data_IF_629061776586
#
_entry.id   IF_629061776586
#
_cell.length_a   1.000
_cell.length_b   1.000
_cell.length_c   1.000
_cell.angle_alpha   90.00
_cell.angle_beta   90.00
_cell.angle_gamma   90.00
#
_symmetry.space_group_name_H-M   'P 1'
#
loop_
_entity.id
_entity.type
_entity.pdbx_description
1 polymer ?
2 polymer ?
3 non-polymer ?
4 non-polymer ?
5 non-polymer ?
6 non-polymer ?
7 water ?
#
# COMPACT_ATOMS: atom_id res chain seq x y z
N UNK A 8 -18.90 -16.56 -0.89
CA UNK A 8 -17.72 -16.44 -1.74
C UNK A 8 -17.09 -17.82 -1.99
N UNK A 9 -16.76 -18.10 -3.25
CA UNK A 9 -16.27 -19.40 -3.68
C UNK A 9 -14.77 -19.36 -4.02
N UNK A 10 -14.09 -20.50 -3.86
CA UNK A 10 -12.66 -20.57 -4.09
C UNK A 10 -12.33 -21.60 -5.18
N UNK A 11 -11.32 -21.29 -5.99
CA UNK A 11 -10.79 -22.24 -6.98
C UNK A 11 -9.29 -22.00 -7.02
N UNK A 12 -8.53 -22.93 -6.46
CA UNK A 12 -7.09 -22.74 -6.43
C UNK A 12 -6.73 -21.52 -5.62
N UNK A 13 -6.04 -20.57 -6.25
CA UNK A 13 -5.64 -19.33 -5.61
C UNK A 13 -6.63 -18.19 -5.84
N UNK A 14 -7.75 -18.46 -6.51
CA UNK A 14 -8.74 -17.45 -6.85
C UNK A 14 -9.94 -17.49 -5.93
N UNK A 15 -10.52 -16.31 -5.69
CA UNK A 15 -11.74 -16.12 -4.93
C UNK A 15 -12.74 -15.42 -5.81
N UNK A 16 -14.01 -15.83 -5.73
CA UNK A 16 -15.08 -15.26 -6.54
C UNK A 16 -16.25 -14.88 -5.64
N UNK A 17 -16.88 -13.74 -5.95
CA UNK A 17 -18.02 -13.25 -5.18
C UNK A 17 -19.09 -12.79 -6.15
N UNK A 18 -20.31 -13.31 -5.99
CA UNK A 18 -21.39 -12.91 -6.89
C UNK A 18 -21.95 -11.57 -6.42
N UNK A 19 -21.88 -10.56 -7.30
CA UNK A 19 -22.37 -9.23 -6.97
C UNK A 19 -23.79 -8.98 -7.46
N UNK A 20 -24.24 -9.76 -8.43
CA UNK A 20 -25.50 -9.57 -9.13
C UNK A 20 -25.83 -10.89 -9.80
N UNK A 21 -27.08 -11.09 -10.25
CA UNK A 21 -27.42 -12.38 -10.86
C UNK A 21 -26.45 -12.83 -11.96
N UNK A 22 -25.93 -11.91 -12.76
CA UNK A 22 -25.04 -12.30 -13.85
C UNK A 22 -23.65 -11.66 -13.75
N UNK A 23 -23.21 -11.28 -12.54
CA UNK A 23 -21.93 -10.58 -12.38
C UNK A 23 -21.21 -11.14 -11.15
N UNK A 24 -19.93 -11.50 -11.33
CA UNK A 24 -19.07 -11.95 -10.24
C UNK A 24 -17.79 -11.13 -10.23
N UNK A 25 -17.26 -10.92 -9.03
CA UNK A 25 -15.94 -10.33 -8.83
C UNK A 25 -14.92 -11.44 -8.64
N UNK A 26 -13.82 -11.40 -9.41
CA UNK A 26 -12.73 -12.33 -9.22
C UNK A 26 -11.57 -11.61 -8.51
N UNK A 27 -10.93 -12.32 -7.58
CA UNK A 27 -9.87 -11.73 -6.77
C UNK A 27 -8.67 -12.67 -6.80
N UNK A 28 -7.51 -12.12 -7.13
CA UNK A 28 -6.26 -12.86 -7.11
C UNK A 28 -5.24 -12.06 -6.29
N UNK A 29 -4.19 -12.76 -5.81
CA UNK A 29 -3.21 -12.19 -4.91
C UNK A 29 -1.81 -12.38 -5.47
N UNK A 30 -1.00 -11.32 -5.36
CA UNK A 30 0.43 -11.39 -5.62
C UNK A 30 1.18 -10.92 -4.39
N UNK A 31 2.11 -11.74 -3.90
CA UNK A 31 2.91 -11.39 -2.74
C UNK A 31 4.01 -10.42 -3.19
N UNK A 32 4.02 -9.24 -2.60
CA UNK A 32 4.96 -8.20 -3.01
C UNK A 32 5.91 -7.91 -1.85
N UNK A 33 7.20 -7.67 -2.12
CA UNK A 33 8.10 -7.27 -1.03
C UNK A 33 7.58 -6.03 -0.31
N UNK A 34 7.66 -6.07 1.02
CA UNK A 34 7.12 -4.98 1.82
C UNK A 34 5.62 -5.01 2.02
N UNK A 35 4.85 -4.99 0.92
CA UNK A 35 3.39 -4.96 1.03
C UNK A 35 2.79 -6.33 1.35
N UNK A 36 3.49 -7.42 1.02
CA UNK A 36 2.89 -8.73 1.18
C UNK A 36 1.89 -9.02 0.07
N UNK A 37 0.94 -9.90 0.38
CA UNK A 37 -0.06 -10.31 -0.61
C UNK A 37 -1.03 -9.17 -0.89
N UNK A 38 -1.03 -8.67 -2.12
CA UNK A 38 -1.92 -7.59 -2.57
C UNK A 38 -3.05 -8.19 -3.38
N UNK A 39 -4.29 -7.89 -2.99
CA UNK A 39 -5.46 -8.37 -3.70
C UNK A 39 -5.77 -7.48 -4.90
N UNK A 40 -6.26 -8.09 -5.98
CA UNK A 40 -6.74 -7.34 -7.14
C UNK A 40 -8.03 -7.96 -7.63
N UNK A 41 -9.04 -7.12 -7.88
CA UNK A 41 -10.35 -7.56 -8.33
C UNK A 41 -10.55 -7.27 -9.82
N UNK A 42 -11.14 -8.23 -10.52
CA UNK A 42 -11.74 -8.00 -11.83
C UNK A 42 -13.21 -8.44 -11.86
N UNK A 43 -13.83 -8.53 -13.03
CA UNK A 43 -15.23 -8.92 -13.14
C UNK A 43 -15.44 -10.03 -14.17
N UNK A 44 -16.51 -10.79 -13.94
CA UNK A 44 -16.99 -11.82 -14.86
C UNK A 44 -18.46 -11.53 -15.09
N UNK A 45 -18.87 -11.47 -16.36
CA UNK A 45 -20.24 -11.05 -16.69
C UNK A 45 -20.86 -12.09 -17.61
N UNK A 46 -21.98 -12.69 -17.18
CA UNK A 46 -22.72 -13.64 -17.99
C UNK A 46 -23.75 -12.87 -18.82
N UNK A 47 -23.61 -12.92 -20.14
CA UNK A 47 -24.42 -12.15 -21.07
C UNK A 47 -25.13 -13.14 -22.01
N UNK A 48 -26.34 -13.52 -21.64
CA UNK A 48 -27.03 -14.56 -22.37
C UNK A 48 -26.25 -15.86 -22.35
N UNK A 49 -25.88 -16.36 -23.54
CA UNK A 49 -25.18 -17.62 -23.64
C UNK A 49 -23.66 -17.55 -23.71
N UNK A 50 -23.08 -16.46 -23.24
CA UNK A 50 -21.63 -16.33 -23.27
C UNK A 50 -21.16 -15.51 -22.07
N UNK A 51 -19.85 -15.53 -21.84
CA UNK A 51 -19.24 -14.90 -20.68
C UNK A 51 -18.26 -13.84 -21.18
N UNK A 52 -18.23 -12.69 -20.49
CA UNK A 52 -17.29 -11.61 -20.74
C UNK A 52 -16.44 -11.40 -19.49
N UNK A 53 -15.14 -11.17 -19.69
CA UNK A 53 -14.18 -11.03 -18.58
C UNK A 53 -13.59 -9.62 -18.59
N UNK A 54 -13.61 -8.97 -17.44
CA UNK A 54 -12.97 -7.67 -17.27
C UNK A 54 -11.73 -7.88 -16.41
N UNK A 55 -10.55 -7.71 -17.03
CA UNK A 55 -9.21 -7.81 -16.42
C UNK A 55 -8.76 -9.24 -16.18
N UNK A 56 -7.45 -9.48 -16.30
CA UNK A 56 -6.82 -10.74 -15.92
C UNK A 56 -6.60 -10.78 -14.41
N UNK A 57 -6.11 -11.93 -13.93
CA UNK A 57 -5.47 -12.01 -12.63
C UNK A 57 -4.02 -11.53 -12.74
N UNK A 58 -3.28 -11.58 -11.62
CA UNK A 58 -1.90 -11.11 -11.63
C UNK A 58 -1.03 -11.94 -12.56
N UNK A 59 -1.30 -13.24 -12.69
CA UNK A 59 -0.42 -14.10 -13.47
C UNK A 59 -1.21 -14.96 -14.46
N UNK A 60 -0.47 -15.55 -15.39
CA UNK A 60 -1.09 -16.44 -16.36
C UNK A 60 -1.78 -17.62 -15.67
N UNK A 61 -1.10 -18.25 -14.70
CA UNK A 61 -1.68 -19.43 -14.09
C UNK A 61 -2.94 -19.08 -13.31
N UNK A 62 -2.94 -17.95 -12.60
CA UNK A 62 -4.15 -17.51 -11.92
C UNK A 62 -5.26 -17.19 -12.92
N UNK A 63 -4.90 -16.65 -14.08
CA UNK A 63 -5.91 -16.34 -15.08
C UNK A 63 -6.48 -17.63 -15.67
N UNK A 64 -5.63 -18.65 -15.87
CA UNK A 64 -6.15 -19.97 -16.25
C UNK A 64 -7.11 -20.52 -15.21
N UNK A 65 -6.82 -20.26 -13.92
CA UNK A 65 -7.73 -20.70 -12.87
C UNK A 65 -9.10 -20.04 -13.02
N UNK A 66 -9.13 -18.73 -13.33
CA UNK A 66 -10.40 -18.05 -13.59
C UNK A 66 -11.17 -18.76 -14.70
N UNK A 67 -10.47 -19.11 -15.78
CA UNK A 67 -11.16 -19.70 -16.93
C UNK A 67 -11.70 -21.09 -16.59
N UNK A 68 -10.95 -21.85 -15.79
CA UNK A 68 -11.44 -23.16 -15.37
C UNK A 68 -12.63 -23.03 -14.43
N UNK A 69 -12.60 -22.05 -13.52
CA UNK A 69 -13.77 -21.84 -12.66
C UNK A 69 -14.98 -21.44 -13.48
N UNK A 70 -14.79 -20.60 -14.50
CA UNK A 70 -15.89 -20.22 -15.37
C UNK A 70 -16.52 -21.46 -15.99
N UNK A 71 -15.70 -22.32 -16.60
CA UNK A 71 -16.22 -23.53 -17.21
C UNK A 71 -16.94 -24.38 -16.18
N UNK A 72 -16.29 -24.60 -15.03
CA UNK A 72 -16.83 -25.48 -14.00
C UNK A 72 -18.15 -24.95 -13.45
N UNK A 73 -18.20 -23.65 -13.13
CA UNK A 73 -19.34 -23.08 -12.42
C UNK A 73 -20.41 -22.53 -13.34
N UNK A 74 -20.02 -21.89 -14.45
CA UNK A 74 -20.97 -21.22 -15.32
C UNK A 74 -21.20 -22.00 -16.61
N UNK A 75 -20.15 -22.63 -17.12
CA UNK A 75 -20.21 -23.51 -18.29
C UNK A 75 -20.90 -22.82 -19.47
N UNK A 76 -20.39 -21.64 -19.81
CA UNK A 76 -20.69 -20.89 -21.01
C UNK A 76 -19.36 -20.40 -21.58
N UNK A 77 -19.23 -20.37 -22.91
CA UNK A 77 -17.95 -19.97 -23.50
C UNK A 77 -17.62 -18.51 -23.19
N UNK A 78 -16.33 -18.25 -23.03
CA UNK A 78 -15.85 -16.89 -22.82
C UNK A 78 -15.60 -16.28 -24.20
N UNK A 79 -16.42 -15.30 -24.56
CA UNK A 79 -16.34 -14.69 -25.89
C UNK A 79 -15.19 -13.69 -26.00
N UNK A 80 -14.91 -12.93 -24.94
CA UNK A 80 -13.89 -11.88 -25.00
C UNK A 80 -13.49 -11.47 -23.60
N UNK A 81 -12.36 -10.77 -23.53
CA UNK A 81 -11.93 -10.08 -22.32
C UNK A 81 -11.52 -8.66 -22.67
N UNK A 82 -11.78 -7.73 -21.75
CA UNK A 82 -11.32 -6.35 -21.86
C UNK A 82 -10.51 -6.04 -20.60
N UNK A 83 -9.33 -5.46 -20.78
CA UNK A 83 -8.41 -5.20 -19.68
C UNK A 83 -8.20 -3.70 -19.60
N UNK A 84 -8.09 -3.17 -18.37
CA UNK A 84 -8.38 -1.76 -18.15
C UNK A 84 -7.14 -0.87 -18.05
N UNK A 85 -5.93 -1.43 -18.03
CA UNK A 85 -4.71 -0.67 -18.34
C UNK A 85 -3.52 -1.61 -18.27
N UNK A 86 -2.35 -1.09 -18.65
CA UNK A 86 -1.16 -1.93 -18.81
C UNK A 86 -0.35 -1.98 -17.51
N UNK A 87 -0.89 -2.72 -16.56
CA UNK A 87 -0.21 -3.02 -15.30
C UNK A 87 -0.42 -4.50 -14.99
N UNK A 88 0.50 -5.06 -14.19
CA UNK A 88 0.53 -6.51 -13.97
C UNK A 88 -0.80 -7.05 -13.42
N UNK A 89 -1.42 -6.33 -12.48
CA UNK A 89 -2.63 -6.90 -11.90
C UNK A 89 -3.81 -6.91 -12.87
N UNK A 90 -3.76 -6.14 -13.96
CA UNK A 90 -4.82 -6.07 -14.97
C UNK A 90 -4.52 -6.84 -16.25
N UNK A 91 -3.23 -6.97 -16.61
CA UNK A 91 -2.82 -7.60 -17.86
C UNK A 91 -1.79 -8.71 -17.63
N UNK A 92 -1.54 -9.10 -16.39
CA UNK A 92 -0.52 -10.11 -16.13
C UNK A 92 -0.83 -11.47 -16.73
N UNK A 93 -2.11 -11.77 -16.95
CA UNK A 93 -2.49 -13.08 -17.47
C UNK A 93 -2.86 -13.08 -18.95
N UNK A 94 -2.34 -12.14 -19.74
CA UNK A 94 -2.72 -12.07 -21.16
C UNK A 94 -2.37 -13.36 -21.90
N UNK A 95 -1.17 -13.91 -21.67
CA UNK A 95 -0.77 -15.13 -22.37
C UNK A 95 -1.76 -16.27 -22.16
N UNK A 96 -2.33 -16.37 -20.95
CA UNK A 96 -3.33 -17.38 -20.64
C UNK A 96 -4.60 -17.20 -21.48
N UNK A 97 -5.08 -15.96 -21.62
CA UNK A 97 -6.27 -15.73 -22.41
C UNK A 97 -6.04 -16.11 -23.87
N UNK A 98 -4.90 -15.71 -24.42
CA UNK A 98 -4.59 -16.02 -25.81
C UNK A 98 -4.43 -17.52 -26.03
N UNK A 99 -3.84 -18.22 -25.05
CA UNK A 99 -3.72 -19.66 -25.15
C UNK A 99 -5.09 -20.32 -25.22
N UNK A 100 -6.07 -19.74 -24.53
CA UNK A 100 -7.45 -20.21 -24.63
C UNK A 100 -8.19 -19.67 -25.85
N UNK A 101 -7.51 -18.92 -26.72
CA UNK A 101 -8.16 -18.42 -27.92
C UNK A 101 -9.22 -17.35 -27.67
N UNK A 102 -9.15 -16.67 -26.53
CA UNK A 102 -10.13 -15.64 -26.19
C UNK A 102 -9.68 -14.31 -26.80
N UNK A 103 -10.60 -13.63 -27.48
CA UNK A 103 -10.27 -12.35 -28.08
C UNK A 103 -10.11 -11.30 -26.98
N UNK A 104 -9.00 -10.57 -27.03
CA UNK A 104 -8.66 -9.61 -25.99
C UNK A 104 -8.67 -8.19 -26.54
N UNK A 105 -9.16 -7.27 -25.71
CA UNK A 105 -9.31 -5.85 -26.05
C UNK A 105 -8.67 -4.98 -24.98
N UNK A 106 -8.01 -3.91 -25.41
CA UNK A 106 -7.46 -2.93 -24.49
C UNK A 106 -7.43 -1.59 -25.21
N UNK A 107 -7.43 -0.51 -24.42
CA UNK A 107 -7.13 0.83 -24.95
C UNK A 107 -5.91 0.76 -25.87
N UNK A 108 -6.03 1.37 -27.05
CA UNK A 108 -4.87 1.44 -27.94
C UNK A 108 -3.63 1.91 -27.19
N UNK A 109 -3.80 2.87 -26.28
CA UNK A 109 -2.67 3.36 -25.48
C UNK A 109 -2.14 2.27 -24.54
N UNK A 110 -3.03 1.44 -23.99
CA UNK A 110 -2.58 0.32 -23.16
C UNK A 110 -1.71 -0.64 -23.97
N UNK A 111 -2.09 -0.93 -25.21
CA UNK A 111 -1.28 -1.84 -25.99
C UNK A 111 0.05 -1.20 -26.39
N UNK A 112 0.08 0.12 -26.57
CA UNK A 112 1.33 0.79 -26.90
C UNK A 112 2.28 0.82 -25.70
N UNK A 113 1.75 0.97 -24.49
CA UNK A 113 2.59 1.00 -23.30
C UNK A 113 2.96 -0.39 -22.81
N UNK A 114 2.16 -1.40 -23.16
CA UNK A 114 2.35 -2.75 -22.64
C UNK A 114 3.79 -3.27 -22.72
N UNK A 115 4.54 -3.08 -23.82
CA UNK A 115 5.91 -3.66 -23.85
C UNK A 115 6.84 -3.09 -22.79
N UNK A 116 6.87 -1.77 -22.61
CA UNK A 116 7.73 -1.22 -21.57
C UNK A 116 7.20 -1.51 -20.17
N UNK A 117 5.89 -1.73 -20.02
CA UNK A 117 5.36 -2.13 -18.72
C UNK A 117 5.54 -3.61 -18.45
N UNK A 118 6.16 -4.35 -19.35
CA UNK A 118 6.41 -5.76 -19.14
C UNK A 118 5.24 -6.67 -19.46
N UNK A 119 4.22 -6.15 -20.14
CA UNK A 119 2.97 -6.84 -20.40
C UNK A 119 2.90 -7.27 -21.85
N UNK A 120 2.08 -8.29 -22.10
CA UNK A 120 1.76 -8.70 -23.47
C UNK A 120 0.53 -7.90 -23.91
N UNK A 121 0.63 -7.27 -25.06
CA UNK A 121 -0.49 -6.48 -25.57
C UNK A 121 -1.71 -7.36 -25.81
N UNK A 122 -2.89 -6.75 -25.70
CA UNK A 122 -4.07 -7.42 -26.19
C UNK A 122 -4.07 -7.45 -27.72
N UNK A 123 -4.88 -8.33 -28.27
CA UNK A 123 -4.93 -8.53 -29.72
C UNK A 123 -5.69 -7.44 -30.45
N UNK A 124 -6.55 -6.69 -29.76
CA UNK A 124 -7.36 -5.65 -30.39
C UNK A 124 -7.23 -4.36 -29.57
N UNK A 125 -7.26 -3.24 -30.29
CA UNK A 125 -7.13 -1.91 -29.71
C UNK A 125 -8.47 -1.19 -29.74
N UNK A 126 -8.90 -0.69 -28.58
CA UNK A 126 -10.03 0.23 -28.47
C UNK A 126 -9.60 1.67 -28.66
N UNK A 127 -10.41 2.45 -29.35
CA UNK A 127 -10.15 3.89 -29.46
C UNK A 127 -11.37 4.63 -28.90
N UNK A 128 -11.19 5.91 -28.62
CA UNK A 128 -12.19 6.67 -27.88
C UNK A 128 -12.50 8.00 -28.55
N UNK A 129 -13.74 8.43 -28.39
CA UNK A 129 -14.19 9.73 -28.87
C UNK A 129 -13.68 10.83 -27.94
N UNK A 130 -13.83 12.08 -28.40
CA UNK A 130 -13.44 13.25 -27.61
C UNK A 130 -14.20 13.35 -26.30
N UNK A 131 -15.37 12.74 -26.17
CA UNK A 131 -16.06 12.73 -24.89
C UNK A 131 -15.75 11.49 -24.04
N UNK A 132 -14.75 10.70 -24.43
CA UNK A 132 -14.30 9.59 -23.61
C UNK A 132 -14.96 8.26 -23.88
N UNK A 133 -16.09 8.24 -24.58
CA UNK A 133 -16.78 6.98 -24.85
C UNK A 133 -16.05 6.19 -25.92
N UNK A 134 -16.04 4.86 -25.76
CA UNK A 134 -15.34 4.02 -26.73
C UNK A 134 -16.01 4.17 -28.08
N UNK A 135 -15.21 4.02 -29.13
CA UNK A 135 -15.76 3.97 -30.48
C UNK A 135 -16.32 2.58 -30.68
N UNK A 136 -17.65 2.42 -30.73
CA UNK A 136 -18.23 1.06 -30.66
C UNK A 136 -17.78 0.13 -31.77
N UNK A 137 -17.34 0.64 -32.91
CA UNK A 137 -16.82 -0.25 -33.95
C UNK A 137 -15.56 -0.97 -33.52
N UNK A 138 -14.81 -0.42 -32.56
CA UNK A 138 -13.61 -1.10 -32.09
C UNK A 138 -13.89 -2.06 -30.94
N UNK A 139 -15.11 -2.03 -30.37
CA UNK A 139 -15.54 -2.96 -29.32
C UNK A 139 -16.77 -3.71 -29.80
N UNK A 140 -16.64 -4.57 -30.83
CA UNK A 140 -17.82 -5.23 -31.40
C UNK A 140 -18.34 -6.31 -30.45
N UNK A 141 -19.66 -6.38 -30.36
CA UNK A 141 -20.36 -7.41 -29.59
C UNK A 141 -19.91 -7.45 -28.13
N UNK A 142 -19.76 -6.26 -27.53
CA UNK A 142 -19.47 -6.16 -26.10
C UNK A 142 -20.72 -6.30 -25.23
N UNK A 143 -21.90 -6.46 -25.82
CA UNK A 143 -23.11 -6.67 -25.08
C UNK A 143 -23.43 -5.54 -24.12
N UNK A 144 -23.56 -5.86 -22.83
CA UNK A 144 -23.86 -4.83 -21.83
C UNK A 144 -22.65 -4.04 -21.36
N UNK A 145 -21.44 -4.40 -21.77
CA UNK A 145 -20.25 -3.65 -21.38
C UNK A 145 -20.21 -2.30 -22.08
N UNK A 146 -20.19 -1.22 -21.30
CA UNK A 146 -20.04 0.15 -21.80
C UNK A 146 -18.68 0.66 -21.36
N UNK A 147 -17.73 0.77 -22.29
CA UNK A 147 -16.35 1.12 -21.99
C UNK A 147 -16.14 2.62 -22.15
N UNK A 148 -15.56 3.24 -21.12
CA UNK A 148 -15.38 4.69 -21.05
C UNK A 148 -13.96 4.99 -20.62
N UNK A 149 -13.29 5.89 -21.35
CA UNK A 149 -11.97 6.36 -20.98
C UNK A 149 -12.08 7.70 -20.27
N UNK A 150 -11.80 7.77 -18.97
CA UNK A 150 -12.09 9.01 -18.22
C UNK A 150 -11.04 10.09 -18.33
N UNK A 151 -9.90 9.80 -18.95
CA UNK A 151 -8.75 10.68 -18.88
C UNK A 151 -7.66 10.10 -18.01
N UNK A 152 -6.46 10.69 -18.05
CA UNK A 152 -5.34 10.14 -17.28
C UNK A 152 -5.54 10.33 -15.79
N UNK A 153 -5.20 9.31 -15.02
CA UNK A 153 -5.36 9.36 -13.58
C UNK A 153 -4.43 8.38 -12.89
N UNK A 154 -4.96 7.21 -12.51
CA UNK A 154 -4.10 6.16 -11.99
C UNK A 154 -2.94 5.87 -12.95
N UNK A 155 -3.24 5.73 -14.23
CA UNK A 155 -2.24 5.75 -15.30
C UNK A 155 -2.75 6.65 -16.41
N UNK A 156 -1.93 6.84 -17.45
CA UNK A 156 -2.40 7.65 -18.57
C UNK A 156 -3.44 6.90 -19.40
N UNK A 157 -3.47 5.57 -19.31
CA UNK A 157 -4.30 4.75 -20.19
C UNK A 157 -5.49 4.11 -19.49
N UNK A 158 -5.72 4.35 -18.20
CA UNK A 158 -6.77 3.61 -17.50
C UNK A 158 -8.14 3.84 -18.16
N UNK A 159 -8.92 2.75 -18.26
CA UNK A 159 -10.29 2.79 -18.78
C UNK A 159 -11.22 2.17 -17.74
N UNK A 160 -12.52 2.41 -17.93
CA UNK A 160 -13.56 2.01 -16.98
C UNK A 160 -14.71 1.36 -17.74
N UNK A 161 -15.52 0.58 -17.02
CA UNK A 161 -16.54 -0.28 -17.64
C UNK A 161 -17.80 -0.22 -16.79
N UNK A 162 -18.93 0.12 -17.42
CA UNK A 162 -20.24 -0.06 -16.82
C UNK A 162 -20.92 -1.31 -17.35
N UNK A 163 -21.81 -1.88 -16.56
CA UNK A 163 -22.59 -3.03 -16.98
C UNK A 163 -24.02 -2.57 -17.17
N UNK A 164 -24.44 -2.45 -18.43
CA UNK A 164 -25.77 -1.93 -18.71
C UNK A 164 -26.82 -2.87 -18.14
N UNK A 165 -27.84 -2.30 -17.52
CA UNK A 165 -28.91 -3.08 -16.93
C UNK A 165 -28.65 -3.52 -15.50
N UNK A 166 -27.56 -3.07 -14.90
CA UNK A 166 -27.26 -3.33 -13.51
C UNK A 166 -26.97 -1.99 -12.85
N UNK A 167 -26.78 -2.03 -11.54
CA UNK A 167 -26.35 -0.86 -10.80
C UNK A 167 -24.83 -0.74 -10.75
N UNK A 168 -24.10 -1.48 -11.58
CA UNK A 168 -22.67 -1.69 -11.37
C UNK A 168 -21.85 -0.90 -12.38
N UNK A 169 -20.78 -0.26 -11.88
CA UNK A 169 -19.76 0.37 -12.70
C UNK A 169 -18.40 0.04 -12.08
N UNK A 170 -17.43 -0.24 -12.95
CA UNK A 170 -16.13 -0.74 -12.53
C UNK A 170 -15.10 0.37 -12.80
N UNK A 171 -14.56 0.94 -11.74
CA UNK A 171 -13.51 1.93 -11.87
C UNK A 171 -12.09 1.38 -11.94
N UNK A 172 -11.91 0.06 -11.78
CA UNK A 172 -10.56 -0.49 -11.80
C UNK A 172 -9.70 0.16 -10.73
N UNK A 173 -8.47 0.49 -11.10
CA UNK A 173 -7.50 1.04 -10.15
C UNK A 173 -7.63 2.56 -9.97
N UNK A 174 -8.50 3.20 -10.75
CA UNK A 174 -8.68 4.65 -10.67
C UNK A 174 -9.33 5.05 -9.36
N UNK A 175 -10.27 4.23 -8.90
CA UNK A 175 -11.13 4.54 -7.75
C UNK A 175 -10.69 3.71 -6.56
N UNK A 176 -10.62 4.37 -5.40
CA UNK A 176 -10.42 3.73 -4.10
C UNK A 176 -11.69 3.88 -3.28
N UNK A 177 -11.82 3.07 -2.23
CA UNK A 177 -13.07 3.12 -1.48
C UNK A 177 -13.15 4.39 -0.64
N UNK A 178 -14.34 4.62 -0.08
CA UNK A 178 -14.64 5.90 0.55
C UNK A 178 -13.87 6.14 1.83
N UNK A 179 -13.29 5.10 2.42
CA UNK A 179 -12.52 5.23 3.65
C UNK A 179 -11.03 5.06 3.42
N UNK A 180 -10.59 5.02 2.17
CA UNK A 180 -9.17 4.81 1.86
C UNK A 180 -8.34 5.99 2.35
N UNK A 181 -7.13 5.70 2.82
CA UNK A 181 -6.22 6.72 3.30
C UNK A 181 -5.35 7.32 2.21
N UNK A 182 -5.25 6.67 1.05
CA UNK A 182 -4.41 7.19 -0.01
C UNK A 182 -4.89 6.62 -1.35
N UNK A 183 -4.33 7.15 -2.43
CA UNK A 183 -4.60 6.68 -3.78
C UNK A 183 -3.70 5.50 -4.19
N UNK A 184 -2.95 4.93 -3.25
CA UNK A 184 -2.23 3.69 -3.55
C UNK A 184 -1.09 3.90 -4.54
N UNK A 185 -1.06 3.04 -5.56
CA UNK A 185 0.02 2.97 -6.53
C UNK A 185 -0.01 4.16 -7.50
N UNK A 186 0.70 5.23 -7.17
CA UNK A 186 0.74 6.44 -7.99
C UNK A 186 2.00 6.54 -8.85
N UNK A 187 2.80 5.47 -8.92
CA UNK A 187 4.07 5.52 -9.62
C UNK A 187 3.96 5.89 -11.10
N UNK A 188 2.83 5.57 -11.73
CA UNK A 188 2.58 5.93 -13.13
C UNK A 188 1.46 6.97 -13.26
N UNK A 189 1.08 7.62 -12.17
CA UNK A 189 -0.15 8.40 -12.16
C UNK A 189 0.06 9.77 -12.82
N UNK A 190 -1.06 10.34 -13.27
CA UNK A 190 -1.15 11.71 -13.76
C UNK A 190 -1.74 12.55 -12.63
N UNK A 191 -0.85 13.13 -11.82
CA UNK A 191 -1.29 13.84 -10.62
C UNK A 191 -2.12 15.07 -10.95
N UNK A 192 -1.83 15.73 -12.07
CA UNK A 192 -2.55 16.95 -12.44
C UNK A 192 -3.99 16.66 -12.83
N UNK A 193 -4.23 15.58 -13.57
CA UNK A 193 -5.55 15.32 -14.12
C UNK A 193 -6.36 14.28 -13.34
N UNK A 194 -5.77 13.63 -12.33
CA UNK A 194 -6.43 12.52 -11.63
C UNK A 194 -7.84 12.91 -11.14
N UNK A 195 -7.96 14.06 -10.47
CA UNK A 195 -9.25 14.40 -9.88
C UNK A 195 -10.32 14.55 -10.95
N UNK A 196 -9.99 15.24 -12.05
CA UNK A 196 -10.93 15.38 -13.15
C UNK A 196 -11.34 14.03 -13.71
N UNK A 197 -10.38 13.12 -13.86
CA UNK A 197 -10.70 11.84 -14.48
C UNK A 197 -11.58 10.98 -13.56
N UNK A 198 -11.32 11.00 -12.26
CA UNK A 198 -12.19 10.27 -11.33
C UNK A 198 -13.61 10.81 -11.38
N UNK A 199 -13.76 12.13 -11.44
CA UNK A 199 -15.10 12.72 -11.56
C UNK A 199 -15.73 12.38 -12.90
N UNK A 200 -14.94 12.37 -13.98
CA UNK A 200 -15.49 12.01 -15.30
C UNK A 200 -16.04 10.58 -15.29
N UNK A 201 -15.37 9.69 -14.55
CA UNK A 201 -15.90 8.33 -14.37
C UNK A 201 -17.30 8.38 -13.76
N UNK A 202 -17.47 9.18 -12.70
CA UNK A 202 -18.76 9.28 -12.06
C UNK A 202 -19.84 9.87 -12.97
N UNK A 203 -19.47 10.88 -13.77
CA UNK A 203 -20.44 11.49 -14.67
C UNK A 203 -20.79 10.59 -15.85
N UNK A 204 -19.92 9.64 -16.21
CA UNK A 204 -20.19 8.76 -17.33
C UNK A 204 -21.19 7.67 -16.95
N UNK A 205 -21.23 7.25 -15.69
CA UNK A 205 -22.17 6.24 -15.19
C UNK A 205 -22.98 6.90 -14.08
N UNK A 206 -23.84 7.86 -14.44
CA UNK A 206 -24.39 8.76 -13.41
C UNK A 206 -25.29 8.07 -12.41
N UNK A 207 -25.86 6.93 -12.75
CA UNK A 207 -26.83 6.30 -11.87
C UNK A 207 -26.27 5.10 -11.11
N UNK A 208 -25.11 4.57 -11.51
CA UNK A 208 -24.61 3.35 -10.88
C UNK A 208 -24.40 3.57 -9.39
N UNK A 209 -24.93 2.64 -8.58
CA UNK A 209 -24.88 2.76 -7.13
C UNK A 209 -23.85 1.84 -6.48
N UNK A 210 -23.39 0.82 -7.21
CA UNK A 210 -22.38 -0.11 -6.72
C UNK A 210 -21.11 0.15 -7.54
N UNK A 211 -20.09 0.70 -6.88
CA UNK A 211 -18.81 1.00 -7.53
C UNK A 211 -17.85 -0.13 -7.17
N UNK A 212 -17.38 -0.85 -8.19
CA UNK A 212 -16.42 -1.94 -8.05
C UNK A 212 -15.04 -1.41 -8.42
N UNK A 213 -14.01 -1.87 -7.71
CA UNK A 213 -12.67 -1.35 -7.96
C UNK A 213 -11.63 -2.43 -7.68
N UNK A 214 -10.38 -2.14 -8.07
CA UNK A 214 -9.35 -3.18 -8.10
C UNK A 214 -8.86 -3.55 -6.70
N UNK A 215 -8.74 -2.59 -5.79
CA UNK A 215 -8.07 -2.85 -4.52
C UNK A 215 -8.92 -2.50 -3.31
N UNK A 216 -10.25 -2.48 -3.46
CA UNK A 216 -11.18 -2.37 -2.33
C UNK A 216 -12.40 -3.21 -2.64
N UNK A 217 -13.13 -3.59 -1.59
CA UNK A 217 -14.44 -4.20 -1.73
C UNK A 217 -15.38 -3.20 -2.40
N UNK A 218 -16.44 -3.68 -3.05
CA UNK A 218 -17.40 -2.77 -3.70
C UNK A 218 -17.97 -1.78 -2.70
N UNK A 219 -18.20 -0.54 -3.16
CA UNK A 219 -18.56 0.56 -2.29
C UNK A 219 -19.65 1.39 -2.96
N UNK A 220 -20.11 2.42 -2.27
CA UNK A 220 -21.09 3.35 -2.81
C UNK A 220 -20.38 4.41 -3.63
N UNK A 221 -21.16 5.31 -4.25
CA UNK A 221 -20.59 6.42 -5.00
C UNK A 221 -19.70 7.31 -4.16
N UNK A 222 -19.80 7.21 -2.83
CA UNK A 222 -18.86 7.94 -1.96
C UNK A 222 -17.42 7.61 -2.30
N UNK A 223 -17.17 6.43 -2.89
CA UNK A 223 -15.82 6.08 -3.30
C UNK A 223 -15.30 7.04 -4.37
N UNK A 224 -16.16 7.41 -5.31
CA UNK A 224 -15.78 8.35 -6.37
C UNK A 224 -15.46 9.72 -5.78
N UNK A 225 -16.40 10.28 -5.00
CA UNK A 225 -16.20 11.65 -4.50
C UNK A 225 -15.00 11.71 -3.56
N UNK A 226 -14.83 10.69 -2.69
CA UNK A 226 -13.66 10.65 -1.81
C UNK A 226 -12.36 10.52 -2.60
N UNK A 227 -12.34 9.64 -3.60
CA UNK A 227 -11.16 9.53 -4.48
C UNK A 227 -10.84 10.86 -5.12
N UNK A 228 -11.86 11.58 -5.60
CA UNK A 228 -11.61 12.88 -6.24
C UNK A 228 -11.02 13.88 -5.24
N UNK A 229 -11.56 13.93 -4.01
CA UNK A 229 -11.03 14.85 -2.99
C UNK A 229 -9.56 14.57 -2.69
N UNK A 230 -9.21 13.31 -2.48
CA UNK A 230 -7.81 12.94 -2.30
C UNK A 230 -6.97 13.37 -3.50
N UNK A 231 -7.49 13.22 -4.71
CA UNK A 231 -6.71 13.62 -5.88
C UNK A 231 -6.56 15.12 -5.97
N UNK A 232 -7.58 15.88 -5.52
CA UNK A 232 -7.47 17.35 -5.50
C UNK A 232 -6.20 17.79 -4.80
N UNK A 233 -5.80 17.08 -3.75
CA UNK A 233 -4.66 17.42 -2.91
C UNK A 233 -3.32 17.13 -3.59
N UNK A 234 -3.32 16.58 -4.80
CA UNK A 234 -2.05 16.28 -5.47
C UNK A 234 -1.63 17.37 -6.46
N UNK B 8 3.86 18.30 6.28
CA UNK B 8 3.53 19.70 6.05
C UNK B 8 4.70 20.48 5.42
N UNK B 9 5.92 20.19 5.87
CA UNK B 9 7.10 20.97 5.52
C UNK B 9 8.07 20.13 4.69
N UNK B 10 8.39 20.59 3.48
CA UNK B 10 9.29 19.89 2.57
C UNK B 10 10.71 20.40 2.69
N UNK B 11 11.68 19.50 2.47
CA UNK B 11 13.09 19.79 2.68
C UNK B 11 13.88 18.76 1.90
N UNK B 12 14.52 19.17 0.82
CA UNK B 12 15.00 18.18 -0.14
C UNK B 12 13.82 17.34 -0.59
N UNK B 13 14.04 16.03 -0.67
CA UNK B 13 12.95 15.11 -0.97
C UNK B 13 12.30 14.56 0.29
N UNK B 14 12.63 15.10 1.45
CA UNK B 14 12.08 14.65 2.72
C UNK B 14 10.92 15.57 3.11
N UNK B 15 10.11 15.10 4.06
CA UNK B 15 8.94 15.82 4.57
C UNK B 15 8.98 15.74 6.10
N UNK B 16 8.65 16.85 6.75
CA UNK B 16 8.68 16.95 8.21
C UNK B 16 7.38 17.57 8.68
N UNK B 17 6.79 16.98 9.72
CA UNK B 17 5.53 17.48 10.28
C UNK B 17 5.66 17.52 11.79
N UNK B 18 5.27 18.65 12.40
CA UNK B 18 5.34 18.74 13.85
C UNK B 18 4.11 18.08 14.48
N UNK B 19 4.35 17.20 15.45
CA UNK B 19 3.26 16.52 16.14
C UNK B 19 2.98 17.09 17.53
N UNK B 20 4.02 17.59 18.20
CA UNK B 20 3.90 18.13 19.54
C UNK B 20 4.93 19.22 19.67
N UNK B 21 4.84 20.06 20.73
CA UNK B 21 5.87 21.09 20.96
C UNK B 21 7.30 20.68 20.64
N UNK B 22 7.74 19.51 21.09
CA UNK B 22 9.13 19.08 20.91
C UNK B 22 9.26 17.78 20.12
N UNK B 23 8.27 17.45 19.28
CA UNK B 23 8.25 16.17 18.57
C UNK B 23 7.88 16.40 17.10
N UNK B 24 8.73 15.90 16.20
CA UNK B 24 8.45 15.93 14.77
C UNK B 24 8.56 14.54 14.18
N UNK B 25 7.71 14.27 13.20
CA UNK B 25 7.81 13.06 12.38
C UNK B 25 8.63 13.38 11.13
N UNK B 26 9.68 12.58 10.88
CA UNK B 26 10.42 12.69 9.63
C UNK B 26 9.93 11.62 8.66
N UNK B 27 9.87 11.99 7.37
CA UNK B 27 9.35 11.10 6.34
C UNK B 27 10.28 11.11 5.14
N UNK B 28 10.68 9.92 4.69
CA UNK B 28 11.51 9.71 3.51
C UNK B 28 10.86 8.67 2.61
N UNK B 29 11.23 8.73 1.33
CA UNK B 29 10.58 7.95 0.28
C UNK B 29 11.62 7.15 -0.50
N UNK B 30 11.26 5.90 -0.81
CA UNK B 30 12.05 5.05 -1.68
C UNK B 30 11.13 4.52 -2.77
N UNK B 31 11.56 4.63 -4.02
CA UNK B 31 10.82 4.06 -5.13
C UNK B 31 10.88 2.53 -5.04
N UNK B 32 9.72 1.89 -5.00
CA UNK B 32 9.62 0.44 -5.09
C UNK B 32 9.15 0.07 -6.49
N UNK B 33 9.73 -1.00 -7.03
CA UNK B 33 9.39 -1.42 -8.38
C UNK B 33 7.89 -1.65 -8.51
N UNK B 34 7.28 -1.01 -9.51
CA UNK B 34 5.89 -1.21 -9.79
C UNK B 34 4.92 -0.55 -8.82
N UNK B 35 5.41 0.27 -7.90
CA UNK B 35 4.50 0.99 -7.01
C UNK B 35 4.82 2.48 -7.03
N UNK B 36 6.10 2.82 -6.90
CA UNK B 36 6.48 4.21 -6.76
C UNK B 36 7.01 4.53 -5.37
N UNK B 37 6.79 5.77 -4.93
CA UNK B 37 7.36 6.28 -3.69
C UNK B 37 6.67 5.64 -2.48
N UNK B 38 7.43 4.94 -1.65
CA UNK B 38 6.93 4.39 -0.39
C UNK B 38 7.43 5.27 0.75
N UNK B 39 6.51 5.78 1.55
CA UNK B 39 6.86 6.59 2.70
C UNK B 39 7.34 5.71 3.85
N UNK B 40 8.36 6.18 4.57
CA UNK B 40 8.69 5.66 5.88
C UNK B 40 8.84 6.82 6.87
N UNK B 41 8.26 6.66 8.06
CA UNK B 41 8.26 7.70 9.09
C UNK B 41 9.12 7.31 10.27
N UNK B 42 9.87 8.29 10.79
CA UNK B 42 10.50 8.19 12.10
C UNK B 42 10.17 9.40 12.96
N UNK B 43 10.90 9.59 14.07
CA UNK B 43 10.63 10.70 14.97
C UNK B 43 11.90 11.47 15.32
N UNK B 44 11.72 12.74 15.62
CA UNK B 44 12.77 13.63 16.09
C UNK B 44 12.25 14.29 17.37
N UNK B 45 13.07 14.30 18.42
CA UNK B 45 12.60 14.74 19.74
C UNK B 45 13.60 15.72 20.30
N UNK B 46 13.15 16.92 20.65
CA UNK B 46 13.99 17.91 21.33
C UNK B 46 13.83 17.73 22.83
N UNK B 47 14.91 17.33 23.50
CA UNK B 47 14.92 17.13 24.95
C UNK B 47 15.94 18.09 25.54
N UNK B 48 15.46 19.23 26.02
CA UNK B 48 16.33 20.26 26.54
C UNK B 48 17.17 20.88 25.44
N UNK B 49 18.48 20.67 25.49
CA UNK B 49 19.38 21.21 24.49
C UNK B 49 20.05 20.14 23.66
N UNK B 50 19.36 19.01 23.48
CA UNK B 50 19.83 17.95 22.59
C UNK B 50 18.65 17.39 21.81
N UNK B 51 18.94 16.75 20.68
CA UNK B 51 17.93 16.13 19.85
C UNK B 51 18.11 14.62 19.90
N UNK B 52 16.98 13.91 19.95
CA UNK B 52 16.95 12.45 19.89
C UNK B 52 16.24 12.05 18.61
N UNK B 53 16.80 11.09 17.88
CA UNK B 53 16.21 10.61 16.63
C UNK B 53 15.78 9.16 16.81
N UNK B 54 14.56 8.85 16.39
CA UNK B 54 14.07 7.48 16.30
C UNK B 54 13.99 7.12 14.82
N UNK B 55 14.80 6.14 14.41
CA UNK B 55 14.88 5.55 13.06
C UNK B 55 15.64 6.42 12.07
N UNK B 56 16.43 5.79 11.20
CA UNK B 56 17.02 6.48 10.07
C UNK B 56 15.98 6.65 8.98
N UNK B 57 16.38 7.27 7.87
CA UNK B 57 15.61 7.21 6.64
C UNK B 57 16.05 5.98 5.83
N UNK B 58 15.46 5.79 4.65
CA UNK B 58 15.83 4.65 3.82
C UNK B 58 17.31 4.67 3.46
N UNK B 59 17.91 5.84 3.22
CA UNK B 59 19.29 5.90 2.74
C UNK B 59 20.14 6.82 3.60
N UNK B 60 21.46 6.64 3.45
CA UNK B 60 22.41 7.55 4.11
C UNK B 60 22.21 8.99 3.66
N UNK B 61 22.05 9.21 2.36
CA UNK B 61 21.82 10.57 1.87
C UNK B 61 20.56 11.17 2.48
N UNK B 62 19.47 10.39 2.52
CA UNK B 62 18.24 10.88 3.14
C UNK B 62 18.44 11.15 4.63
N UNK B 63 19.25 10.33 5.28
CA UNK B 63 19.48 10.50 6.70
C UNK B 63 20.37 11.72 6.98
N UNK B 64 21.37 11.95 6.14
CA UNK B 64 22.12 13.20 6.25
C UNK B 64 21.21 14.40 6.10
N UNK B 65 20.16 14.29 5.28
CA UNK B 65 19.20 15.39 5.11
C UNK B 65 18.34 15.59 6.35
N UNK B 66 18.03 14.52 7.09
CA UNK B 66 17.36 14.69 8.38
C UNK B 66 18.23 15.52 9.33
N UNK B 67 19.53 15.20 9.39
CA UNK B 67 20.44 15.99 10.21
C UNK B 67 20.50 17.44 9.74
N UNK B 68 20.55 17.65 8.42
CA UNK B 68 20.50 19.01 7.87
C UNK B 68 19.23 19.73 8.32
N UNK B 69 18.07 19.08 8.21
CA UNK B 69 16.84 19.72 8.64
C UNK B 69 16.89 20.06 10.13
N UNK B 70 17.39 19.15 10.96
CA UNK B 70 17.52 19.43 12.39
C UNK B 70 18.40 20.66 12.62
N UNK B 71 19.54 20.73 11.92
CA UNK B 71 20.41 21.88 12.07
C UNK B 71 19.67 23.18 11.74
N UNK B 72 18.89 23.18 10.66
CA UNK B 72 18.18 24.38 10.25
C UNK B 72 17.05 24.72 11.22
N UNK B 73 16.22 23.74 11.56
CA UNK B 73 14.98 24.06 12.27
C UNK B 73 15.12 24.03 13.79
N UNK B 74 16.09 23.28 14.33
CA UNK B 74 16.24 23.10 15.76
C UNK B 74 17.58 23.64 16.26
N UNK B 75 18.66 23.37 15.51
CA UNK B 75 19.97 23.95 15.79
C UNK B 75 20.47 23.56 17.18
N UNK B 76 20.35 22.26 17.48
CA UNK B 76 20.92 21.61 18.65
C UNK B 76 21.63 20.35 18.18
N UNK B 77 22.66 19.90 18.89
CA UNK B 77 23.34 18.66 18.48
C UNK B 77 22.44 17.45 18.71
N UNK B 78 22.69 16.40 17.92
CA UNK B 78 21.94 15.16 18.03
C UNK B 78 22.73 14.24 18.95
N UNK B 79 22.15 13.93 20.11
CA UNK B 79 22.90 13.17 21.13
C UNK B 79 22.93 11.69 20.80
N UNK B 80 21.84 11.15 20.29
CA UNK B 80 21.76 9.72 20.03
C UNK B 80 20.60 9.44 19.09
N UNK B 81 20.64 8.24 18.50
CA UNK B 81 19.54 7.72 17.72
C UNK B 81 19.24 6.29 18.16
N UNK B 82 17.95 5.96 18.23
CA UNK B 82 17.47 4.60 18.42
C UNK B 82 16.78 4.16 17.14
N UNK B 83 17.09 2.95 16.66
CA UNK B 83 16.45 2.38 15.48
C UNK B 83 15.66 1.14 15.90
N UNK B 84 14.47 0.99 15.33
CA UNK B 84 13.48 0.08 15.89
C UNK B 84 13.48 -1.34 15.30
N UNK B 85 14.17 -1.59 14.18
CA UNK B 85 14.54 -2.96 13.79
C UNK B 85 15.45 -2.90 12.57
N UNK B 86 15.95 -4.07 12.16
CA UNK B 86 17.01 -4.16 11.15
C UNK B 86 16.43 -4.39 9.75
N UNK B 87 15.78 -3.33 9.24
CA UNK B 87 15.30 -3.27 7.88
C UNK B 87 15.71 -1.93 7.30
N UNK B 88 15.71 -1.85 5.96
CA UNK B 88 16.26 -0.69 5.26
C UNK B 88 15.55 0.60 5.66
N UNK B 89 14.22 0.56 5.82
CA UNK B 89 13.51 1.81 6.11
C UNK B 89 13.80 2.34 7.51
N UNK B 90 14.33 1.51 8.41
CA UNK B 90 14.65 1.94 9.77
C UNK B 90 16.15 2.09 10.02
N UNK B 91 16.98 1.33 9.31
CA UNK B 91 18.41 1.31 9.55
C UNK B 91 19.24 1.55 8.29
N UNK B 92 18.61 1.87 7.17
CA UNK B 92 19.37 2.08 5.95
C UNK B 92 20.36 3.23 6.01
N UNK B 93 20.22 4.15 6.96
CA UNK B 93 21.07 5.33 7.01
C UNK B 93 22.09 5.38 8.13
N UNK B 94 22.46 4.21 8.67
CA UNK B 94 23.33 4.15 9.85
C UNK B 94 24.67 4.82 9.60
N UNK B 95 25.27 4.63 8.41
CA UNK B 95 26.57 5.23 8.12
C UNK B 95 26.55 6.75 8.24
N UNK B 96 25.46 7.39 7.81
CA UNK B 96 25.38 8.84 7.92
C UNK B 96 25.34 9.29 9.37
N UNK B 97 24.64 8.53 10.22
CA UNK B 97 24.61 8.85 11.65
C UNK B 97 26.02 8.76 12.23
N UNK B 98 26.73 7.66 11.93
CA UNK B 98 28.06 7.45 12.46
C UNK B 98 29.05 8.48 11.90
N UNK B 99 28.92 8.82 10.63
CA UNK B 99 29.77 9.86 10.08
C UNK B 99 29.60 11.19 10.82
N UNK B 100 28.39 11.46 11.32
CA UNK B 100 28.13 12.70 12.06
C UNK B 100 28.53 12.62 13.52
N UNK B 101 29.09 11.51 13.98
CA UNK B 101 29.46 11.39 15.38
C UNK B 101 28.27 11.21 16.31
N UNK B 102 27.20 10.58 15.86
CA UNK B 102 26.00 10.36 16.67
C UNK B 102 26.06 8.94 17.24
N UNK B 103 25.78 8.80 18.54
CA UNK B 103 25.75 7.49 19.17
C UNK B 103 24.46 6.75 18.84
N UNK B 104 24.58 5.52 18.35
CA UNK B 104 23.42 4.78 17.86
C UNK B 104 23.12 3.58 18.76
N UNK B 105 21.82 3.32 18.95
CA UNK B 105 21.32 2.26 19.80
C UNK B 105 20.31 1.41 19.05
N UNK B 106 20.34 0.10 19.31
CA UNK B 106 19.34 -0.80 18.77
C UNK B 106 19.24 -2.02 19.68
N UNK B 107 18.10 -2.72 19.57
CA UNK B 107 17.94 -4.03 20.18
C UNK B 107 19.15 -4.89 19.82
N UNK B 108 19.75 -5.51 20.83
CA UNK B 108 20.87 -6.41 20.56
C UNK B 108 20.56 -7.35 19.40
N UNK B 109 19.30 -7.81 19.31
CA UNK B 109 18.91 -8.73 18.24
C UNK B 109 18.93 -8.02 16.88
N UNK B 110 18.55 -6.75 16.84
CA UNK B 110 18.67 -5.99 15.60
C UNK B 110 20.12 -5.92 15.16
N UNK B 111 21.03 -5.65 16.10
CA UNK B 111 22.45 -5.58 15.77
C UNK B 111 22.97 -6.93 15.32
N UNK B 112 22.46 -8.02 15.90
CA UNK B 112 22.86 -9.36 15.46
C UNK B 112 22.33 -9.67 14.07
N UNK B 113 21.10 -9.25 13.77
CA UNK B 113 20.50 -9.53 12.47
C UNK B 113 21.02 -8.63 11.37
N UNK B 114 21.55 -7.46 11.73
CA UNK B 114 21.79 -6.40 10.74
C UNK B 114 22.74 -6.84 9.62
N UNK B 115 23.86 -7.51 9.88
CA UNK B 115 24.70 -7.95 8.75
C UNK B 115 23.95 -8.79 7.73
N UNK B 116 23.23 -9.83 8.14
CA UNK B 116 22.54 -10.67 7.16
C UNK B 116 21.38 -9.92 6.49
N UNK B 117 20.85 -8.88 7.11
CA UNK B 117 19.81 -8.06 6.49
C UNK B 117 20.38 -6.95 5.62
N UNK B 118 21.70 -6.88 5.47
CA UNK B 118 22.32 -5.85 4.67
C UNK B 118 22.42 -4.49 5.34
N UNK B 119 22.27 -4.41 6.66
CA UNK B 119 22.32 -3.16 7.39
C UNK B 119 23.62 -3.04 8.17
N UNK B 120 24.00 -1.79 8.45
CA UNK B 120 25.10 -1.52 9.36
C UNK B 120 24.55 -1.55 10.79
N UNK B 121 25.22 -2.29 11.66
CA UNK B 121 24.74 -2.41 13.02
C UNK B 121 24.93 -1.10 13.79
N UNK B 122 24.06 -0.89 14.78
CA UNK B 122 24.25 0.24 15.69
C UNK B 122 25.48 -0.02 16.56
N UNK B 123 25.94 1.04 17.23
CA UNK B 123 27.15 0.93 18.04
C UNK B 123 26.87 0.33 19.41
N UNK B 124 25.67 0.52 19.96
CA UNK B 124 25.34 0.03 21.29
C UNK B 124 24.11 -0.86 21.18
N UNK B 125 23.98 -1.77 22.15
CA UNK B 125 22.93 -2.78 22.13
C UNK B 125 22.01 -2.61 23.34
N UNK B 126 20.71 -2.58 23.08
CA UNK B 126 19.70 -2.55 24.11
C UNK B 126 19.31 -3.98 24.45
N UNK B 127 19.10 -4.25 25.73
CA UNK B 127 18.54 -5.52 26.16
C UNK B 127 17.29 -5.25 26.99
N UNK B 128 16.48 -6.30 27.16
CA UNK B 128 15.13 -6.14 27.67
C UNK B 128 14.83 -7.16 28.76
N UNK B 129 14.08 -6.72 29.76
CA UNK B 129 13.58 -7.63 30.77
C UNK B 129 12.51 -8.54 30.20
N UNK B 130 12.12 -9.53 31.00
CA UNK B 130 11.10 -10.49 30.58
C UNK B 130 9.74 -9.84 30.38
N UNK B 131 9.50 -8.66 30.98
CA UNK B 131 8.24 -7.97 30.76
C UNK B 131 8.30 -7.00 29.59
N UNK B 132 9.44 -6.93 28.89
CA UNK B 132 9.57 -6.19 27.66
C UNK B 132 10.26 -4.84 27.79
N UNK B 133 10.36 -4.29 29.01
CA UNK B 133 10.94 -2.98 29.18
C UNK B 133 12.46 -3.02 29.06
N UNK B 134 13.01 -1.95 28.46
CA UNK B 134 14.46 -1.90 28.25
C UNK B 134 15.16 -1.94 29.60
N UNK B 135 16.30 -2.62 29.65
CA UNK B 135 17.14 -2.56 30.84
C UNK B 135 17.75 -1.17 30.94
N UNK B 136 17.45 -0.39 31.99
CA UNK B 136 17.87 1.03 32.01
C UNK B 136 19.36 1.22 31.77
N UNK B 137 20.18 0.29 32.25
CA UNK B 137 21.63 0.42 32.14
C UNK B 137 22.10 0.41 30.69
N UNK B 138 21.36 -0.24 29.79
CA UNK B 138 21.74 -0.25 28.38
C UNK B 138 21.21 0.97 27.62
N UNK B 139 20.43 1.82 28.29
CA UNK B 139 19.76 2.96 27.65
C UNK B 139 20.05 4.24 28.44
N UNK B 140 21.32 4.65 28.52
CA UNK B 140 21.67 5.79 29.38
C UNK B 140 21.21 7.10 28.76
N UNK B 141 20.62 7.96 29.60
CA UNK B 141 20.25 9.33 29.23
C UNK B 141 19.35 9.37 27.99
N UNK B 142 18.28 8.56 28.03
CA UNK B 142 17.30 8.55 26.94
C UNK B 142 16.20 9.58 27.13
N UNK B 143 16.34 10.47 28.11
CA UNK B 143 15.41 11.56 28.28
C UNK B 143 13.99 11.04 28.41
N UNK B 144 13.10 11.54 27.55
CA UNK B 144 11.70 11.09 27.60
C UNK B 144 11.44 9.79 26.84
N UNK B 145 12.42 9.22 26.16
CA UNK B 145 12.17 8.03 25.36
C UNK B 145 12.05 6.80 26.26
N UNK B 146 10.91 6.13 26.19
CA UNK B 146 10.62 4.90 26.93
C UNK B 146 10.54 3.76 25.93
N UNK B 147 11.50 2.84 25.99
CA UNK B 147 11.72 1.86 24.93
C UNK B 147 11.22 0.50 25.39
N UNK B 148 10.37 -0.13 24.56
CA UNK B 148 9.67 -1.33 24.94
C UNK B 148 9.79 -2.36 23.83
N UNK B 149 10.14 -3.60 24.20
CA UNK B 149 10.19 -4.68 23.23
C UNK B 149 8.93 -5.51 23.40
N UNK B 150 7.99 -5.50 22.45
CA UNK B 150 6.68 -6.13 22.68
C UNK B 150 6.62 -7.60 22.32
N UNK B 151 7.70 -8.16 21.79
CA UNK B 151 7.70 -9.52 21.31
C UNK B 151 7.77 -9.56 19.80
N UNK B 152 8.01 -10.75 19.24
CA UNK B 152 8.14 -10.86 17.77
C UNK B 152 6.83 -10.58 17.06
N UNK B 153 6.92 -9.81 15.97
CA UNK B 153 5.74 -9.48 15.20
C UNK B 153 6.04 -9.23 13.74
N UNK B 154 6.23 -7.96 13.39
CA UNK B 154 6.65 -7.61 12.04
C UNK B 154 8.00 -8.27 11.72
N UNK B 155 8.93 -8.20 12.66
CA UNK B 155 10.17 -8.99 12.68
C UNK B 155 10.36 -9.53 14.10
N UNK B 156 11.40 -10.35 14.28
CA UNK B 156 11.69 -10.88 15.60
C UNK B 156 12.29 -9.83 16.53
N UNK B 157 12.88 -8.77 15.98
CA UNK B 157 13.60 -7.79 16.78
C UNK B 157 12.86 -6.47 17.00
N UNK B 158 11.66 -6.30 16.44
CA UNK B 158 11.05 -4.98 16.41
C UNK B 158 10.82 -4.43 17.81
N UNK B 159 11.16 -3.15 18.00
CA UNK B 159 10.94 -2.48 19.29
C UNK B 159 10.10 -1.24 19.07
N UNK B 160 9.61 -0.68 20.17
CA UNK B 160 8.71 0.47 20.15
C UNK B 160 9.16 1.49 21.18
N UNK B 161 8.75 2.74 20.97
CA UNK B 161 9.20 3.86 21.79
C UNK B 161 8.00 4.75 22.12
N UNK B 162 7.80 5.03 23.40
CA UNK B 162 6.89 6.06 23.83
C UNK B 162 7.65 7.30 24.27
N UNK B 163 6.99 8.44 24.22
CA UNK B 163 7.61 9.72 24.55
C UNK B 163 6.96 10.23 25.83
N UNK B 164 7.69 10.13 26.94
CA UNK B 164 7.16 10.53 28.24
C UNK B 164 6.76 11.99 28.24
N UNK B 165 5.63 12.28 28.86
CA UNK B 165 5.11 13.63 28.90
C UNK B 165 4.28 14.03 27.70
N UNK B 166 4.05 13.11 26.77
CA UNK B 166 3.25 13.35 25.58
C UNK B 166 2.18 12.29 25.50
N UNK B 167 1.31 12.44 24.50
CA UNK B 167 0.32 11.42 24.18
C UNK B 167 0.80 10.48 23.08
N UNK B 168 2.10 10.43 22.79
CA UNK B 168 2.63 9.80 21.58
C UNK B 168 3.33 8.49 21.92
N UNK B 169 2.98 7.43 21.20
CA UNK B 169 3.71 6.17 21.21
C UNK B 169 3.95 5.75 19.77
N UNK B 170 5.17 5.29 19.50
CA UNK B 170 5.63 4.94 18.16
C UNK B 170 5.68 3.43 18.01
N UNK B 171 4.89 2.89 17.11
CA UNK B 171 4.90 1.46 16.86
C UNK B 171 5.83 1.00 15.75
N UNK B 172 6.53 1.92 15.07
CA UNK B 172 7.35 1.51 13.94
C UNK B 172 6.53 0.77 12.91
N UNK B 173 7.08 -0.33 12.40
CA UNK B 173 6.41 -1.14 11.40
C UNK B 173 5.53 -2.22 12.00
N UNK B 174 5.54 -2.37 13.33
CA UNK B 174 4.66 -3.35 13.98
C UNK B 174 3.19 -3.03 13.74
N UNK B 175 2.83 -1.75 13.82
CA UNK B 175 1.44 -1.32 13.83
C UNK B 175 1.08 -0.74 12.47
N UNK B 177 -2.21 1.24 10.16
CA UNK B 177 -3.34 2.11 10.49
C UNK B 177 -4.65 1.32 10.50
N UNK B 178 -5.67 1.93 11.11
CA UNK B 178 -6.94 1.23 11.35
C UNK B 178 -7.73 0.93 10.08
N UNK B 179 -7.32 1.47 8.93
CA UNK B 179 -7.96 1.14 7.67
C UNK B 179 -7.09 0.27 6.79
N UNK B 180 -6.00 -0.29 7.32
CA UNK B 180 -5.08 -1.07 6.51
C UNK B 180 -5.72 -2.39 6.07
N UNK B 181 -5.19 -2.95 4.98
CA UNK B 181 -5.71 -4.16 4.38
C UNK B 181 -4.91 -5.40 4.75
N UNK B 182 -3.58 -5.30 4.83
CA UNK B 182 -2.72 -6.42 5.16
C UNK B 182 -1.80 -6.03 6.31
N UNK B 183 -1.18 -7.03 6.89
CA UNK B 183 -0.07 -6.80 7.82
C UNK B 183 1.26 -6.57 7.11
N UNK B 184 1.24 -6.38 5.79
CA UNK B 184 2.48 -6.22 5.06
C UNK B 184 3.15 -7.55 4.81
N UNK B 185 4.38 -7.48 4.31
CA UNK B 185 5.08 -8.71 3.97
C UNK B 185 5.33 -9.54 5.22
N UNK B 186 4.99 -10.82 5.13
CA UNK B 186 5.10 -11.75 6.26
C UNK B 186 6.34 -12.61 6.18
N UNK B 187 7.30 -12.26 5.31
CA UNK B 187 8.50 -13.07 5.20
C UNK B 187 9.25 -13.18 6.51
N UNK B 188 9.43 -12.06 7.19
CA UNK B 188 10.17 -12.03 8.45
C UNK B 188 9.24 -12.05 9.65
N UNK B 189 7.95 -12.16 9.43
CA UNK B 189 6.97 -11.96 10.49
C UNK B 189 6.82 -13.21 11.35
N UNK B 190 6.60 -12.99 12.65
CA UNK B 190 6.20 -14.06 13.55
C UNK B 190 4.67 -14.06 13.57
N UNK B 191 4.07 -14.81 12.65
CA UNK B 191 2.62 -14.83 12.53
C UNK B 191 1.94 -15.43 13.76
N UNK B 192 2.64 -16.30 14.50
CA UNK B 192 2.02 -16.91 15.66
C UNK B 192 1.92 -15.94 16.84
N UNK B 193 2.87 -15.02 16.99
CA UNK B 193 2.88 -14.12 18.13
C UNK B 193 2.53 -12.66 17.78
N UNK B 194 2.29 -12.35 16.51
CA UNK B 194 2.07 -10.96 16.11
C UNK B 194 0.95 -10.30 16.92
N UNK B 195 -0.19 -10.99 17.06
CA UNK B 195 -1.33 -10.38 17.75
C UNK B 195 -0.96 -10.00 19.19
N UNK B 196 -0.34 -10.93 19.93
CA UNK B 196 0.04 -10.62 21.30
C UNK B 196 1.08 -9.50 21.35
N UNK B 197 1.98 -9.47 20.38
CA UNK B 197 2.99 -8.42 20.39
C UNK B 197 2.37 -7.06 20.15
N UNK B 198 1.43 -6.96 19.20
CA UNK B 198 0.74 -5.69 19.00
C UNK B 198 0.02 -5.25 20.27
N UNK B 199 -0.67 -6.18 20.93
CA UNK B 199 -1.43 -5.82 22.12
C UNK B 199 -0.50 -5.48 23.28
N UNK B 200 0.68 -6.10 23.34
CA UNK B 200 1.65 -5.77 24.39
C UNK B 200 2.15 -4.34 24.25
N UNK B 201 2.36 -3.88 23.00
CA UNK B 201 2.68 -2.48 22.75
C UNK B 201 1.56 -1.57 23.25
N UNK B 202 0.31 -1.89 22.91
CA UNK B 202 -0.80 -1.12 23.42
C UNK B 202 -0.83 -1.11 24.94
N UNK B 203 -0.61 -2.27 25.57
CA UNK B 203 -0.68 -2.32 27.03
C UNK B 203 0.50 -1.59 27.68
N UNK B 204 1.64 -1.50 27.00
CA UNK B 204 2.80 -0.85 27.62
C UNK B 204 2.66 0.66 27.65
N UNK B 205 1.90 1.23 26.71
CA UNK B 205 1.63 2.67 26.68
C UNK B 205 0.13 2.86 26.73
N UNK B 206 -0.49 2.54 27.89
CA UNK B 206 -1.95 2.36 27.91
C UNK B 206 -2.72 3.65 27.68
N UNK B 207 -2.09 4.81 27.87
CA UNK B 207 -2.78 6.08 27.74
C UNK B 207 -2.50 6.79 26.42
N UNK B 208 -1.44 6.39 25.70
CA UNK B 208 -1.09 7.05 24.45
C UNK B 208 -2.27 7.05 23.50
N UNK B 209 -2.60 8.23 22.96
CA UNK B 209 -3.75 8.40 22.10
C UNK B 209 -3.37 8.69 20.66
N UNK B 210 -2.15 9.16 20.40
CA UNK B 210 -1.62 9.37 19.06
C UNK B 210 -0.59 8.27 18.76
N UNK B 211 -0.95 7.35 17.88
CA UNK B 211 -0.10 6.22 17.57
C UNK B 211 0.63 6.52 16.27
N UNK B 212 1.93 6.74 16.37
CA UNK B 212 2.79 7.00 15.22
C UNK B 212 3.31 5.67 14.67
N UNK B 213 3.34 5.54 13.35
CA UNK B 213 3.77 4.30 12.70
C UNK B 213 4.57 4.62 11.45
N UNK B 214 5.13 3.56 10.85
CA UNK B 214 6.14 3.75 9.81
C UNK B 214 5.55 4.13 8.46
N UNK B 215 4.38 3.59 8.08
CA UNK B 215 3.88 3.75 6.71
C UNK B 215 2.44 4.28 6.67
N UNK B 216 2.03 5.02 7.70
CA UNK B 216 0.76 5.72 7.69
C UNK B 216 0.91 6.94 8.57
N UNK B 217 0.00 7.90 8.39
CA UNK B 217 0.01 9.09 9.22
C UNK B 217 -0.44 8.69 10.63
N UNK B 218 -0.14 9.51 11.65
CA UNK B 218 -0.55 9.16 13.01
C UNK B 218 -2.04 8.82 13.08
N UNK B 219 -2.38 7.89 13.95
CA UNK B 219 -3.73 7.40 14.09
C UNK B 219 -4.13 7.32 15.56
N UNK B 220 -5.35 6.89 15.80
CA UNK B 220 -5.81 6.62 17.16
C UNK B 220 -5.44 5.18 17.52
N UNK B 221 -5.75 4.78 18.76
CA UNK B 221 -5.44 3.43 19.21
C UNK B 221 -6.19 2.36 18.44
N UNK B 222 -7.23 2.72 17.68
CA UNK B 222 -7.86 1.78 16.78
C UNK B 222 -6.86 1.15 15.82
N UNK B 223 -5.75 1.84 15.54
CA UNK B 223 -4.68 1.25 14.76
C UNK B 223 -4.12 0.00 15.45
N UNK B 224 -3.99 0.06 16.77
CA UNK B 224 -3.50 -1.11 17.51
C UNK B 224 -4.54 -2.22 17.48
N UNK B 225 -5.79 -1.89 17.80
CA UNK B 225 -6.86 -2.89 17.82
C UNK B 225 -7.04 -3.56 16.47
N UNK B 226 -7.08 -2.75 15.41
CA UNK B 226 -7.24 -3.28 14.08
C UNK B 226 -6.03 -4.13 13.67
N UNK B 227 -4.82 -3.69 14.01
CA UNK B 227 -3.64 -4.48 13.68
C UNK B 227 -3.69 -5.82 14.40
N UNK B 228 -3.98 -5.80 15.70
CA UNK B 228 -4.15 -7.04 16.44
C UNK B 228 -5.26 -7.89 15.83
N UNK B 229 -6.35 -7.26 15.39
CA UNK B 229 -7.46 -8.04 14.85
C UNK B 229 -7.06 -8.76 13.57
N UNK B 230 -6.31 -8.08 12.69
CA UNK B 230 -5.82 -8.75 11.49
C UNK B 230 -4.90 -9.92 11.86
N UNK B 231 -3.97 -9.70 12.79
CA UNK B 231 -3.03 -10.76 13.18
C UNK B 231 -3.75 -11.95 13.81
N UNK B 232 -4.90 -11.71 14.46
CA UNK B 232 -5.67 -12.81 15.05
C UNK B 232 -6.03 -13.85 14.00
N UNK B 233 -6.19 -13.44 12.75
CA UNK B 233 -6.60 -14.35 11.70
C UNK B 233 -5.44 -15.13 11.07
N UNK B 234 -4.20 -14.83 11.46
CA UNK B 234 -3.03 -15.51 10.88
C UNK B 234 -2.54 -16.64 11.78
#
# INVERSE_FOLDING_TARGET
GQQMETGDQRFGDLVFRQLAPNVWQHTSYLDMPGFGAVASNGLIVRDGGRVLVVDTAWTDDQTAQILNWIKQEINLPVALAVVTHAHQDKMGGMDALHAAGIATYANALSNQLAPQEGMVAAQHSLTFAANGWVEPATAPNFGPLKVFYPGPGHTSDNITVGIDGTDIAFGGCLIKDSKAKSLGNLGDADTEHYAASARAFGAAFPKASMIVMSHSAPDSRAAITHTARMADKLR
GQQMETGDQRFGDLVFRQLAPNVWQHTSYLDMPGFGAVASNGLIVRDGGRVLVVDTAWTDDQTAQILNWIKQEINLPVALAVVTHAHQDKMGGMDALHAAGIATYANALSNQLAPQEGMVAAQHSLTFAANGWVEPATAPNFGPLKVFYPGPGHTSDNITVGIDGTDIAFGGCLIXDSKAKSLGNLGDADTEHYAASARAFGAAFPKASMIVMSHSAPDSRAAITHTARMADKLR
#
